data_IF_190587446000
#
_entry.id   IF_190587446000
#
_cell.length_a   1.000
_cell.length_b   1.000
_cell.length_c   1.000
_cell.angle_alpha   90.00
_cell.angle_beta   90.00
_cell.angle_gamma   90.00
#
_symmetry.space_group_name_H-M   'P 1'
#
loop_
_entity.id
_entity.type
_entity.pdbx_description
1 polymer ?
#
# COMPACT_ATOMS: atom_id res chain seq x y z
N UNK A 1 -17.68 31.89 0.40
CA UNK A 1 -16.82 31.14 -0.12
C UNK A 1 -15.46 31.09 -0.09
N UNK A 2 -15.05 29.73 0.86
CA UNK A 2 -16.06 29.24 1.73
C UNK A 2 -14.65 28.64 2.13
N UNK A 3 -14.56 28.45 3.78
CA UNK A 3 -13.60 28.28 4.75
C UNK A 3 -13.12 26.26 4.90
N UNK A 4 -14.30 26.23 4.39
CA UNK A 4 -14.36 24.45 4.12
C UNK A 4 -13.33 23.90 3.37
N UNK A 5 -13.20 24.48 2.23
CA UNK A 5 -11.95 23.95 0.96
C UNK A 5 -10.46 23.61 1.30
N UNK A 6 -9.86 24.72 2.33
CA UNK A 6 -8.48 24.32 2.66
C UNK A 6 -8.73 22.58 3.87
N UNK A 7 -9.76 22.19 4.63
CA UNK A 7 -9.44 21.54 5.20
C UNK A 7 -9.17 19.50 4.32
N UNK A 8 -9.95 20.20 3.38
CA UNK A 8 -9.73 18.83 2.32
C UNK A 8 -8.95 18.40 1.53
N UNK A 9 -7.71 19.37 1.23
CA UNK A 9 -6.75 19.47 0.92
C UNK A 9 -5.43 18.68 1.06
N UNK A 10 -5.97 17.38 2.17
CA UNK A 10 -4.68 16.57 2.21
C UNK A 10 -3.52 16.22 0.81
N UNK A 11 -2.90 16.46 0.09
CA UNK A 11 -2.49 16.55 -0.80
C UNK A 11 -2.13 14.77 -0.30
N UNK A 12 -2.52 13.90 -1.51
CA UNK A 12 -1.95 12.75 -1.44
C UNK A 12 -0.31 12.48 -1.24
N UNK A 13 0.08 12.10 0.33
CA UNK A 13 1.45 12.08 0.77
C UNK A 13 2.10 11.36 -0.10
N UNK A 14 3.18 12.32 -0.90
CA UNK A 14 4.11 11.51 -1.20
C UNK A 14 4.31 10.13 -0.77
N UNK A 15 4.10 8.99 -2.15
CA UNK A 15 4.63 7.61 -1.54
C UNK A 15 6.02 6.97 -1.05
N UNK A 16 6.67 7.83 -0.68
CA UNK A 16 7.80 7.66 -0.19
C UNK A 16 7.63 8.29 1.11
N UNK A 17 7.56 9.15 1.36
CA UNK A 17 7.23 9.90 2.86
C UNK A 17 6.26 8.71 3.49
N UNK A 18 5.21 8.24 2.90
CA UNK A 18 3.91 7.39 3.57
C UNK A 18 4.79 6.15 3.86
N UNK A 19 5.82 5.95 3.03
CA UNK A 19 6.98 4.40 3.16
C UNK A 19 7.84 4.54 4.63
N UNK A 20 8.19 5.55 4.33
CA UNK A 20 8.90 6.17 5.47
C UNK A 20 8.14 6.50 6.58
N UNK A 21 7.63 6.57 7.14
CA UNK A 21 6.50 6.77 8.00
C UNK A 21 6.00 5.64 8.53
N UNK A 22 5.55 4.50 7.48
CA UNK A 22 4.61 3.31 7.42
C UNK A 22 6.05 1.76 8.09
N UNK A 23 6.96 2.32 7.91
CA UNK A 23 8.23 1.61 8.32
C UNK A 23 8.74 1.75 9.61
N UNK A 24 8.60 2.77 10.36
CA UNK A 24 9.04 3.55 11.42
C UNK A 24 8.17 2.69 12.29
N UNK A 25 6.55 3.07 12.10
CA UNK A 25 5.27 2.97 13.15
C UNK A 25 4.60 1.80 12.65
N UNK A 26 4.37 1.15 11.69
CA UNK A 26 3.71 0.14 11.27
C UNK A 26 3.87 -0.98 11.32
N UNK A 27 2.67 -2.10 11.80
CA UNK A 27 2.68 -3.55 11.75
C UNK A 27 2.69 -4.20 10.93
N UNK A 28 3.25 -5.45 10.73
CA UNK A 28 3.27 -6.48 9.81
C UNK A 28 1.89 -7.47 9.98
N UNK A 29 1.71 -7.91 8.50
CA UNK A 29 0.80 -8.83 8.37
C UNK A 29 0.68 -9.47 7.41
N UNK A 30 0.00 -10.90 7.29
CA UNK A 30 0.02 -11.59 6.21
C UNK A 30 -0.83 -11.14 5.24
N UNK A 31 -0.89 -10.93 3.57
CA UNK A 31 -1.74 -10.62 2.79
C UNK A 31 -1.84 -11.58 1.50
N UNK A 32 -2.42 -11.31 0.40
CA UNK A 32 -2.21 -12.14 -0.96
C UNK A 32 -2.07 -10.99 -2.01
N UNK A 33 -1.34 -10.88 -2.96
CA UNK A 33 -1.59 -10.22 -3.52
C UNK A 33 -2.55 -10.78 -4.81
N UNK A 34 -3.72 -10.31 -5.06
CA UNK A 34 -4.72 -10.21 -5.72
C UNK A 34 -4.26 -9.93 -7.76
N UNK A 35 -3.04 -9.08 -7.71
CA UNK A 35 -3.15 -8.23 -9.30
C UNK A 35 -1.97 -7.67 -9.45
N UNK A 36 -1.44 -7.50 -10.63
CA UNK A 36 -0.17 -6.76 -10.65
C UNK A 36 -0.28 -6.20 -11.91
N UNK A 37 -0.08 -4.79 -12.44
CA UNK A 37 -0.09 -4.09 -13.32
C UNK A 37 0.70 -3.25 -13.07
N UNK A 38 0.74 -2.13 -14.55
CA UNK A 38 1.24 -0.86 -14.92
C UNK A 38 0.33 0.48 -14.14
N UNK A 39 0.30 1.39 -13.80
CA UNK A 39 -0.45 2.69 -13.68
C UNK A 39 -0.30 3.85 -14.51
N UNK A 40 -0.96 4.63 -15.09
CA UNK A 40 -0.87 5.72 -16.30
C UNK A 40 0.20 5.95 -16.15
N UNK A 41 1.30 6.23 -15.30
CA UNK A 41 2.81 6.66 -15.29
C UNK A 41 3.76 6.25 -15.38
N UNK A 42 3.37 4.63 -16.10
CA UNK A 42 4.31 3.13 -15.87
C UNK A 42 5.06 2.61 -14.94
N UNK A 43 4.28 2.92 -13.35
CA UNK A 43 5.29 2.71 -12.62
C UNK A 43 3.99 1.18 -11.98
N UNK A 44 4.85 -0.47 -11.62
CA UNK A 44 4.22 -1.04 -11.76
C UNK A 44 3.59 -1.11 -10.08
N UNK A 45 2.21 -1.37 -10.16
CA UNK A 45 1.49 -1.13 -9.43
C UNK A 45 0.53 -2.66 -9.02
N UNK A 46 1.09 -2.80 -7.79
CA UNK A 46 0.00 -4.25 -7.18
C UNK A 46 -0.83 -3.79 -6.27
N UNK A 47 -1.69 -4.79 -6.61
CA UNK A 47 -3.47 -4.62 -5.83
C UNK A 47 -3.30 -6.20 -4.93
N UNK A 48 -3.37 -6.03 -3.60
CA UNK A 48 -3.58 -6.95 -2.76
C UNK A 48 -4.77 -6.91 -1.52
N UNK A 49 -4.51 -7.87 -1.12
CA UNK A 49 -6.00 -8.27 -0.06
C UNK A 49 -5.00 -8.82 1.29
N UNK A 50 -5.45 -8.11 2.59
CA UNK A 50 -5.22 -8.50 3.89
C UNK A 50 -6.05 -7.97 5.02
N UNK A 51 -5.90 -9.37 5.55
CA UNK A 51 -7.17 -9.58 7.07
C UNK A 51 -7.04 -8.95 8.69
N UNK A 52 -7.52 -8.43 8.87
CA UNK A 52 -6.91 -8.07 10.48
C UNK A 52 -8.43 -7.55 10.93
N UNK A 53 -8.22 -8.74 12.43
CA UNK A 53 -9.59 -8.90 13.02
C UNK A 53 -10.82 -9.32 12.25
N UNK A 54 -10.74 -10.01 10.99
CA UNK A 54 -11.67 -10.76 10.63
C UNK A 54 -12.15 -9.47 9.19
N UNK A 55 -12.11 -8.72 9.39
CA UNK A 55 -12.27 -7.65 8.23
C UNK A 55 -11.16 -7.51 7.09
N UNK A 56 -11.57 -7.79 5.99
CA UNK A 56 -10.80 -7.55 4.76
C UNK A 56 -10.37 -6.54 4.08
N UNK A 57 -9.31 -6.08 3.90
CA UNK A 57 -8.56 -4.81 3.93
C UNK A 57 -7.82 -4.58 2.22
N UNK A 58 -8.97 -3.99 1.24
CA UNK A 58 -7.55 -4.35 -0.24
C UNK A 58 -7.27 -2.86 -0.70
N UNK A 59 -5.55 -2.78 -0.52
CA UNK A 59 -5.69 -1.62 -1.13
C UNK A 59 -4.63 -1.88 -2.13
N UNK A 60 -3.60 -0.85 -3.20
CA UNK A 60 -2.82 -1.22 -3.60
C UNK A 60 -1.16 -0.42 -3.49
N UNK A 61 -0.49 -0.76 -3.65
CA UNK A 61 0.97 0.12 -3.47
C UNK A 61 1.92 -0.42 -5.33
N UNK A 62 2.74 0.67 -4.88
CA UNK A 62 3.74 0.79 -6.23
C UNK A 62 5.04 0.17 -5.88
N UNK A 63 5.75 -0.89 -6.25
CA UNK A 63 6.29 -1.64 -6.23
C UNK A 63 7.65 -0.69 -5.98
N UNK A 64 8.84 -0.93 -5.22
CA UNK A 64 10.25 -0.25 -5.22
C UNK A 64 11.19 -1.13 -6.02
N UNK A 65 11.99 -0.46 -6.66
CA UNK A 65 13.11 -0.97 -7.88
C UNK A 65 13.87 -2.21 -7.06
N UNK A 66 13.63 -2.22 -5.35
CA UNK A 66 14.10 -4.00 -5.26
C UNK A 66 13.42 -5.07 -5.15
N UNK A 67 12.09 -4.24 -5.06
CA UNK A 67 10.93 -5.29 -5.13
C UNK A 67 10.24 -6.13 -6.71
N UNK A 68 10.56 -4.90 -7.39
CA UNK A 68 10.62 -5.08 -9.22
C UNK A 68 11.74 -6.42 -9.75
N UNK A 69 12.70 -6.27 -8.74
CA UNK A 69 14.33 -7.60 -8.95
C UNK A 69 13.21 -8.63 -8.28
N UNK A 70 11.92 -8.71 -7.62
CA UNK A 70 11.78 -10.14 -7.19
C UNK A 70 10.05 -10.40 -7.84
N UNK A 71 9.71 -10.14 -9.26
CA UNK A 71 8.57 -10.37 -9.56
C UNK A 71 7.86 -11.91 -9.45
N UNK A 72 8.58 -12.59 -9.27
CA UNK A 72 7.40 -13.93 -8.80
C UNK A 72 6.74 -13.80 -7.34
N UNK A 73 7.79 -12.96 -6.13
CA UNK A 73 7.21 -12.93 -5.27
C UNK A 73 5.89 -11.69 -5.23
N UNK A 74 5.76 -11.03 -6.12
CA UNK A 74 4.75 -10.30 -6.34
C UNK A 74 3.88 -10.72 -7.42
N UNK A 75 3.64 -12.11 -7.90
CA UNK A 75 2.73 -12.46 -8.38
C UNK A 75 1.51 -12.56 -8.00
N UNK A 76 0.10 -12.61 -8.70
CA UNK A 76 -0.59 -13.22 -8.57
C UNK A 76 -1.32 -13.91 -7.58
N UNK A 77 -1.93 -14.17 -6.27
CA UNK A 77 -1.35 -15.65 -5.42
C UNK A 77 -0.30 -15.82 -4.72
N UNK A 78 0.40 -15.10 -4.46
CA UNK A 78 1.71 -14.74 -3.70
C UNK A 78 1.79 -14.41 -2.35
N UNK A 79 1.64 -14.86 -1.23
CA UNK A 79 1.67 -14.57 0.23
C UNK A 79 2.66 -13.34 0.24
N UNK A 80 2.13 -11.95 1.05
CA UNK A 80 3.19 -11.22 0.71
C UNK A 80 3.00 -10.30 2.22
N UNK A 81 3.96 -10.01 3.14
CA UNK A 81 3.98 -9.17 4.11
C UNK A 81 3.66 -8.14 3.84
N UNK A 82 2.30 -7.50 4.11
CA UNK A 82 1.96 -6.10 4.25
C UNK A 82 1.87 -5.39 5.31
N UNK A 83 2.77 -4.39 5.40
CA UNK A 83 2.79 -3.11 6.65
C UNK A 83 1.79 -2.31 6.62
N UNK A 84 0.92 -2.00 7.60
CA UNK A 84 -0.20 -1.37 7.88
C UNK A 84 -0.09 -0.41 8.95
N UNK A 85 -0.49 0.87 9.03
CA UNK A 85 -0.55 1.65 10.12
C UNK A 85 -1.85 1.21 11.14
N UNK A 86 -1.41 0.94 12.60
CA UNK A 86 -2.30 0.43 13.61
C UNK A 86 -3.88 1.26 13.72
N UNK A 87 -3.37 2.59 13.67
CA UNK A 87 -4.45 3.58 13.99
C UNK A 87 -5.11 4.13 12.40
N UNK A 88 -4.83 4.11 11.28
CA UNK A 88 -5.49 3.67 10.50
C UNK A 88 -5.22 2.35 9.13
N UNK A 89 -5.98 1.62 9.51
CA UNK A 89 -5.62 0.13 9.14
C UNK A 89 -5.85 -0.03 7.67
N UNK A 90 -6.03 0.82 6.81
CA UNK A 90 -6.38 1.08 5.47
C UNK A 90 -5.41 1.83 4.79
N UNK A 91 -4.37 2.30 5.84
CA UNK A 91 -2.80 2.84 5.16
C UNK A 91 -2.11 1.56 5.39
N UNK A 92 -1.77 1.26 4.06
CA UNK A 92 -1.15 0.20 3.92
C UNK A 92 0.64 -0.09 2.76
N UNK A 93 0.81 -0.82 3.07
CA UNK A 93 2.44 -1.36 1.69
C UNK A 93 2.55 -2.39 1.73
N UNK A 94 3.39 -2.63 0.57
CA UNK A 94 3.68 -4.01 0.55
C UNK A 94 5.03 -4.09 1.00
N UNK A 95 5.81 -5.17 1.52
CA UNK A 95 7.10 -5.77 1.81
C UNK A 95 7.73 -6.73 1.60
#
# INVERSE_FOLDING_TARGET
MGWFERLFKKGVPDPAERRRQLLSTGRITDGVILDAGLNDDGDEVVHYLYTLNGVDFESSDVLTPQQLALPAKYAPGAKVAIRYDPRNQGNSIVE
#
